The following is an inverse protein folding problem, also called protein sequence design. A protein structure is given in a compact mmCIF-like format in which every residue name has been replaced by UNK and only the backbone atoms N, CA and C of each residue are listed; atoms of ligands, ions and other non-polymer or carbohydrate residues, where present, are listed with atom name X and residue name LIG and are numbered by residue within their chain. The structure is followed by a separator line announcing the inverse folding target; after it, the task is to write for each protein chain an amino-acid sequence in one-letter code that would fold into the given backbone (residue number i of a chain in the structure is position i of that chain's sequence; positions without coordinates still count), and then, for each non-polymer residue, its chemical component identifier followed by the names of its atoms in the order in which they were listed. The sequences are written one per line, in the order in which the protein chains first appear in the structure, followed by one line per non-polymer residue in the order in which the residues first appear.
data_IF_417280968388
#
_entry.id   IF_417280968388
#
_cell.length_a   1.000
_cell.length_b   1.000
_cell.length_c   1.000
_cell.angle_alpha   90.00
_cell.angle_beta   90.00
_cell.angle_gamma   90.00
#
_symmetry.space_group_name_H-M   'P 1'
#
loop_
_entity.id
_entity.type
_entity.pdbx_description
1 polymer ?
#
# COMPACT_ATOMS: atom_id res chain seq x y z
N UNK A 1 32.60 64.34 25.42
CA UNK A 1 33.55 63.86 26.72
C UNK A 1 33.75 62.71 26.58
N UNK A 2 35.02 62.21 26.94
CA UNK A 2 35.44 60.56 26.73
C UNK A 2 35.02 59.81 25.19
N UNK A 3 35.94 58.97 24.53
CA UNK A 3 37.38 58.42 24.01
C UNK A 3 37.45 57.02 24.11
N UNK A 4 38.05 55.89 23.89
CA UNK A 4 38.46 55.10 23.21
C UNK A 4 37.60 54.06 22.72
N UNK A 5 38.38 53.79 21.23
CA UNK A 5 39.52 52.66 21.02
C UNK A 5 38.87 50.94 21.62
N UNK A 6 39.20 50.10 21.33
CA UNK A 6 40.53 49.78 19.79
C UNK A 6 40.11 47.74 19.79
N UNK A 7 40.76 47.40 18.42
CA UNK A 7 41.39 46.00 18.71
C UNK A 7 39.86 45.27 17.27
N UNK A 8 40.48 45.01 16.10
CA UNK A 8 41.87 44.66 15.33
C UNK A 8 42.05 43.32 14.93
N UNK A 9 41.90 42.69 14.21
CA UNK A 9 42.53 41.32 13.55
C UNK A 9 42.21 40.09 14.01
N UNK A 10 41.78 39.22 13.22
CA UNK A 10 42.22 38.77 12.09
C UNK A 10 42.24 37.74 11.27
N UNK A 11 41.83 37.26 10.67
CA UNK A 11 41.75 35.70 9.62
C UNK A 11 41.93 35.60 8.13
N UNK A 12 42.91 35.49 8.12
CA UNK A 12 43.71 35.38 6.43
C UNK A 12 42.56 34.55 5.41
N UNK A 13 42.03 34.73 4.66
CA UNK A 13 41.76 33.75 3.46
C UNK A 13 42.34 32.84 3.06
N UNK A 14 42.49 31.81 2.87
CA UNK A 14 43.42 31.02 1.90
C UNK A 14 42.75 31.00 0.09
N UNK A 15 43.71 31.08 -0.61
CA UNK A 15 44.13 31.37 -1.90
C UNK A 15 43.56 30.00 -2.51
N UNK A 16 42.49 30.05 -3.20
CA UNK A 16 42.46 28.88 -4.61
C UNK A 16 43.52 29.06 -5.66
N UNK A 17 44.30 27.73 -5.35
CA UNK A 17 45.58 27.21 -6.09
C UNK A 17 44.97 26.06 -7.04
N UNK A 18 44.80 26.49 -8.39
CA UNK A 18 44.44 25.31 -9.19
C UNK A 18 45.81 24.20 -9.31
N UNK A 19 45.24 23.21 -8.96
CA UNK A 19 46.01 22.19 -9.44
C UNK A 19 44.82 20.89 -10.24
N UNK A 20 45.88 21.05 -11.71
CA UNK A 20 45.66 20.38 -12.72
C UNK A 20 46.46 18.62 -12.36
N UNK A 21 45.53 17.82 -12.51
CA UNK A 21 46.08 15.92 -12.87
C UNK A 21 45.58 16.13 -13.05
N UNK A 22 45.22 15.37 -14.18
CA UNK A 22 44.80 14.20 -15.28
C UNK A 22 45.05 12.86 -15.19
N UNK A 23 44.58 11.93 -15.41
CA UNK A 23 45.21 10.66 -15.09
C UNK A 23 44.38 9.29 -13.61
N UNK A 24 43.49 9.17 -13.85
CA UNK A 24 42.76 8.03 -13.18
C UNK A 24 41.13 7.92 -13.49
N UNK A 25 40.69 8.15 -14.53
CA UNK A 25 39.80 7.61 -14.88
C UNK A 25 39.34 6.09 -15.16
N UNK A 26 39.56 5.16 -14.29
CA UNK A 26 39.33 3.53 -14.50
C UNK A 26 38.06 3.78 -15.43
N UNK A 27 38.04 2.68 -16.30
CA UNK A 27 36.72 2.50 -17.28
C UNK A 27 36.35 1.28 -16.56
N UNK A 28 35.44 1.92 -15.70
CA UNK A 28 34.32 0.70 -15.02
C UNK A 28 32.89 0.97 -16.33
N UNK A 29 33.46 -0.69 -16.72
CA UNK A 29 32.22 -0.71 -17.71
C UNK A 29 31.05 -0.75 -16.51
N UNK A 30 30.08 -0.10 -16.48
CA UNK A 30 28.78 0.18 -16.23
C UNK A 30 28.16 -0.98 -17.41
N UNK A 31 28.31 -2.64 -17.36
CA UNK A 31 27.06 -3.29 -18.02
C UNK A 31 26.39 -3.17 -17.70
N UNK A 32 25.46 -2.55 -18.11
CA UNK A 32 23.31 -2.63 -17.99
C UNK A 32 23.34 -3.69 -17.61
N UNK A 33 22.57 -3.99 -16.43
CA UNK A 33 22.31 -5.19 -16.22
C UNK A 33 21.31 -5.47 -17.08
N UNK A 34 21.39 -6.48 -17.77
CA UNK A 34 20.68 -7.34 -18.94
C UNK A 34 19.46 -7.43 -17.71
N UNK A 35 18.02 -6.99 -18.18
CA UNK A 35 16.91 -6.87 -17.70
C UNK A 35 16.75 -8.42 -18.12
N UNK A 36 16.62 -9.17 -17.34
CA UNK A 36 16.08 -10.78 -17.11
C UNK A 36 14.48 -10.89 -17.52
N UNK A 37 14.11 -11.73 -17.62
CA UNK A 37 12.58 -11.93 -18.50
C UNK A 37 11.34 -10.96 -17.68
N UNK A 38 10.49 -10.44 -18.23
CA UNK A 38 9.52 -10.04 -17.31
C UNK A 38 9.07 -11.21 -16.14
N UNK A 39 9.16 -10.94 -14.36
CA UNK A 39 8.78 -11.36 -13.62
C UNK A 39 7.85 -12.67 -13.82
N UNK A 40 6.87 -12.65 -14.49
CA UNK A 40 5.82 -12.89 -14.36
C UNK A 40 5.82 -14.35 -15.38
N UNK A 41 7.14 -14.29 -15.81
CA UNK A 41 7.46 -15.34 -16.80
C UNK A 41 7.43 -16.96 -16.23
N UNK A 42 8.00 -16.12 -14.78
CA UNK A 42 8.10 -17.85 -13.87
C UNK A 42 6.81 -18.17 -13.19
N UNK A 43 5.88 -17.38 -13.20
CA UNK A 43 4.69 -17.92 -12.43
C UNK A 43 3.26 -18.81 -13.20
N UNK A 44 3.51 -19.80 -13.39
CA UNK A 44 2.11 -20.78 -13.80
C UNK A 44 1.22 -21.13 -12.79
N UNK A 45 -0.09 -20.82 -12.98
CA UNK A 45 -1.11 -20.75 -12.11
C UNK A 45 -1.60 -21.99 -11.86
N UNK A 46 -0.98 -23.38 -12.49
CA UNK A 46 -1.44 -24.71 -12.40
C UNK A 46 -0.77 -25.24 -11.93
N UNK A 47 0.53 -24.76 -11.59
CA UNK A 47 1.51 -25.92 -10.52
C UNK A 47 1.21 -26.41 -9.17
N UNK A 48 0.78 -27.24 -8.88
CA UNK A 48 0.32 -27.94 -7.39
C UNK A 48 1.32 -27.84 -6.28
N UNK A 49 2.23 -27.04 -6.99
CA UNK A 49 3.37 -27.50 -5.46
C UNK A 49 3.78 -25.55 -5.28
N UNK A 50 2.79 -24.90 -4.42
CA UNK A 50 2.64 -23.86 -3.95
C UNK A 50 3.86 -23.29 -2.97
N UNK A 51 4.40 -24.45 -2.15
CA UNK A 51 6.26 -24.36 -1.48
C UNK A 51 6.92 -23.96 -2.42
N UNK A 52 6.89 -24.44 -3.62
CA UNK A 52 7.93 -24.06 -4.45
C UNK A 52 7.96 -22.40 -4.95
N UNK A 53 6.74 -22.15 -5.52
CA UNK A 53 6.44 -20.67 -5.95
C UNK A 53 6.45 -19.65 -5.16
N UNK A 54 7.05 -19.46 -3.68
CA UNK A 54 7.12 -19.32 -2.55
C UNK A 54 8.62 -19.02 -2.48
N UNK A 55 9.66 -19.77 -2.65
CA UNK A 55 10.51 -20.29 -2.70
C UNK A 55 11.06 -19.61 -3.87
N UNK A 56 10.55 -19.54 -5.29
CA UNK A 56 11.04 -18.81 -6.58
C UNK A 56 10.83 -17.51 -6.14
N UNK A 57 9.53 -16.84 -5.39
CA UNK A 57 9.06 -15.21 -5.71
C UNK A 57 10.47 -14.76 -4.41
N UNK A 58 10.95 -15.69 -3.17
CA UNK A 58 11.76 -15.35 -2.70
C UNK A 58 13.31 -14.92 -3.20
N UNK A 59 13.75 -16.15 -3.42
CA UNK A 59 14.82 -15.87 -4.43
C UNK A 59 15.00 -14.71 -5.32
N UNK A 60 13.92 -14.37 -6.48
CA UNK A 60 14.02 -13.47 -7.45
C UNK A 60 13.96 -12.17 -6.76
N UNK A 61 13.00 -11.99 -5.69
CA UNK A 61 12.87 -10.77 -4.59
C UNK A 61 14.31 -10.45 -4.34
N UNK A 62 14.93 -11.51 -3.27
CA UNK A 62 16.38 -11.42 -2.56
C UNK A 62 17.62 -11.00 -4.05
N UNK A 63 17.56 -11.29 -4.69
CA UNK A 63 18.11 -11.45 -6.15
C UNK A 63 18.30 -10.04 -7.33
N UNK A 64 16.76 -9.36 -6.63
CA UNK A 64 16.92 -8.09 -7.44
C UNK A 64 17.13 -6.85 -6.71
N UNK A 65 18.14 -6.29 -7.36
CA UNK A 65 18.39 -4.91 -6.88
C UNK A 65 17.09 -3.66 -6.62
N UNK A 66 16.82 -3.10 -5.68
CA UNK A 66 16.39 -1.88 -5.69
C UNK A 66 14.97 -2.32 -5.38
N UNK A 67 14.38 -3.34 -4.73
CA UNK A 67 13.48 -4.03 -4.21
C UNK A 67 12.36 -3.12 -3.57
N UNK A 68 11.06 -2.41 -3.67
CA UNK A 68 10.33 -1.98 -2.99
C UNK A 68 10.14 -2.46 -1.36
N UNK A 69 10.02 -1.80 -0.38
CA UNK A 69 10.12 -2.24 0.91
C UNK A 69 8.36 -2.81 0.83
N UNK A 70 8.26 -3.95 1.22
CA UNK A 70 6.51 -4.39 0.73
C UNK A 70 6.74 -5.81 1.38
N UNK A 71 5.30 -6.45 2.24
CA UNK A 71 5.52 -7.63 2.51
C UNK A 71 5.54 -9.06 2.02
N UNK A 72 6.31 -9.63 1.91
CA UNK A 72 6.30 -11.20 1.12
C UNK A 72 5.15 -12.03 0.72
N UNK A 73 4.51 -11.42 1.47
CA UNK A 73 3.13 -12.44 1.38
C UNK A 73 2.36 -11.39 0.40
N UNK A 74 2.22 -10.00 0.60
CA UNK A 74 2.10 -8.97 -0.83
C UNK A 74 2.10 -8.99 -2.20
N UNK A 75 3.92 -9.38 -2.28
CA UNK A 75 4.46 -9.59 -3.34
C UNK A 75 3.68 -10.55 -4.39
N UNK A 76 2.92 -12.10 -4.12
CA UNK A 76 2.64 -12.89 -4.54
C UNK A 76 1.36 -12.48 -5.28
N UNK A 77 0.66 -11.72 -4.42
CA UNK A 77 -0.74 -10.87 -5.17
C UNK A 77 -0.51 -9.33 -5.97
N UNK A 78 0.87 -9.09 -5.92
CA UNK A 78 0.85 -8.28 -6.93
C UNK A 78 1.71 -8.85 -8.78
N UNK A 79 2.31 -10.12 -8.14
CA UNK A 79 3.22 -10.94 -9.24
C UNK A 79 2.06 -11.47 -10.55
N UNK A 80 0.85 -12.10 -9.26
CA UNK A 80 -0.43 -12.56 -10.02
C UNK A 80 -1.61 -11.61 -10.46
N UNK A 81 -1.38 -10.00 -10.11
CA UNK A 81 -2.00 -9.00 -10.92
C UNK A 81 -3.24 -9.38 -9.99
N UNK A 82 -3.35 -10.15 -9.34
CA UNK A 82 -4.44 -10.29 -7.72
C UNK A 82 -4.70 -8.99 -6.62
N UNK A 83 -6.18 -9.20 -6.25
CA UNK A 83 -6.19 -8.15 -5.08
C UNK A 83 -5.52 -8.27 -4.24
N UNK A 84 -5.15 -6.66 -3.91
CA UNK A 84 -4.28 -6.56 -2.58
C UNK A 84 -5.06 -5.59 -1.68
N UNK A 85 -4.94 -6.00 -0.43
CA UNK A 85 -5.93 -5.60 1.13
C UNK A 85 -4.87 -4.66 1.51
N UNK A 86 -5.58 -3.08 1.39
CA UNK A 86 -4.86 -1.86 1.89
C UNK A 86 -4.47 -2.05 3.46
N UNK A 87 -5.38 -2.67 3.89
CA UNK A 87 -5.63 -3.24 5.43
C UNK A 87 -4.32 -3.90 5.89
N UNK A 88 -3.95 -4.83 4.80
CA UNK A 88 -2.80 -5.64 5.27
C UNK A 88 -1.68 -4.63 5.00
N UNK A 89 -1.26 -3.73 3.86
CA UNK A 89 -0.33 -2.86 4.24
C UNK A 89 -0.01 -1.84 5.06
N UNK A 90 -0.97 -1.36 5.06
CA UNK A 90 -1.20 -0.58 6.52
C UNK A 90 -0.90 -1.13 8.20
N UNK A 91 -1.16 -2.37 7.67
CA UNK A 91 -0.87 -2.97 9.45
C UNK A 91 0.74 -3.63 9.29
N UNK A 92 1.09 -4.53 7.96
CA UNK A 92 2.69 -4.76 7.93
C UNK A 92 3.78 -3.27 8.24
N UNK A 93 3.02 -2.25 7.81
CA UNK A 93 3.77 -1.27 7.79
C UNK A 93 4.26 -0.74 9.72
N UNK A 94 3.07 -0.73 10.43
CA UNK A 94 3.14 -0.56 11.58
C UNK A 94 4.10 -1.58 12.37
N UNK A 95 3.81 -2.85 12.01
CA UNK A 95 4.62 -3.44 12.92
C UNK A 95 5.85 -3.85 12.31
N UNK A 96 5.80 -3.33 11.39
CA UNK A 96 7.83 -3.01 10.71
C UNK A 96 8.50 -2.27 11.28
N UNK A 97 7.43 -0.52 11.91
CA UNK A 97 8.27 0.39 12.92
C UNK A 97 8.14 -0.37 14.04
N UNK A 98 7.29 -1.23 14.51
CA UNK A 98 7.34 -1.68 16.02
C UNK A 98 8.46 -2.48 16.01
N UNK A 99 9.39 -3.00 16.90
CA UNK A 99 10.83 -3.32 16.99
C UNK A 99 10.57 -4.85 17.15
N UNK A 100 9.88 -5.77 16.04
CA UNK A 100 9.21 -7.01 16.43
C UNK A 100 9.51 -7.47 14.87
N UNK A 101 10.15 -7.60 14.35
CA UNK A 101 10.66 -8.42 13.59
C UNK A 101 10.90 -9.96 13.75
N UNK A 102 10.21 -10.96 14.07
CA UNK A 102 10.77 -12.47 14.20
C UNK A 102 10.07 -12.95 12.93
N UNK A 103 10.74 -12.59 12.31
CA UNK A 103 11.26 -13.37 11.01
C UNK A 103 12.13 -14.78 11.20
N UNK A 104 11.46 -15.96 11.87
CA UNK A 104 11.55 -17.04 12.36
C UNK A 104 11.90 -17.65 11.00
N UNK A 105 13.57 -17.57 10.56
CA UNK A 105 13.92 -18.43 9.83
C UNK A 105 13.61 -19.93 10.40
N UNK A 106 13.38 -21.16 10.15
CA UNK A 106 13.14 -22.05 10.40
C UNK A 106 14.16 -22.85 9.59
N UNK A 107 15.09 -23.50 9.92
CA UNK A 107 16.21 -24.33 9.86
C UNK A 107 16.70 -23.80 8.38
N UNK A 108 17.92 -24.24 8.77
CA UNK A 108 19.22 -23.85 7.58
C UNK A 108 19.38 -25.07 7.11
N UNK A 109 19.36 -26.05 7.39
CA UNK A 109 19.66 -27.40 7.07
C UNK A 109 19.47 -28.16 5.73
N UNK A 110 18.15 -27.62 5.33
CA UNK A 110 17.11 -28.20 3.69
C UNK A 110 17.15 -26.80 3.14
N UNK A 111 17.63 -25.53 3.12
CA UNK A 111 17.01 -24.61 2.36
C UNK A 111 15.76 -24.33 1.72
N UNK A 112 14.43 -24.49 3.02
CA UNK A 112 13.42 -24.29 2.65
C UNK A 112 12.80 -23.19 3.54
N UNK A 113 12.71 -21.87 2.66
CA UNK A 113 12.04 -20.87 3.25
C UNK A 113 10.24 -21.44 3.32
N UNK A 114 9.90 -21.90 5.04
CA UNK A 114 8.44 -21.30 4.74
C UNK A 114 8.02 -20.87 5.40
N UNK A 115 7.21 -19.63 4.36
CA UNK A 115 6.85 -17.98 4.87
C UNK A 115 5.41 -18.65 5.72
N UNK A 116 5.99 -18.01 7.11
CA UNK A 116 5.06 -17.82 8.07
C UNK A 116 3.95 -16.79 7.67
N UNK A 117 2.27 -17.24 7.61
CA UNK A 117 1.44 -16.43 7.58
C UNK A 117 1.26 -15.28 8.53
N UNK A 118 1.46 -14.01 7.73
CA UNK A 118 1.72 -12.92 7.54
C UNK A 118 -0.08 -12.63 8.82
N UNK A 119 -0.18 -11.95 9.58
CA UNK A 119 -0.68 -12.13 10.95
C UNK A 119 -1.86 -11.28 10.04
N UNK A 120 -3.34 -11.39 10.28
CA UNK A 120 -4.60 -10.98 9.55
C UNK A 120 -4.23 -9.79 10.20
N UNK A 121 -4.84 -8.45 9.06
CA UNK A 121 -4.49 -7.49 9.34
C UNK A 121 -5.25 -6.87 10.66
N UNK A 122 -4.79 -5.63 11.16
CA UNK A 122 -5.43 -5.32 12.59
C UNK A 122 -5.58 -4.36 12.34
N UNK A 123 -5.17 -3.05 11.60
CA UNK A 123 -5.37 -1.66 10.92
C UNK A 123 -6.07 -1.80 9.85
N UNK A 124 -7.13 -1.10 9.88
CA UNK A 124 -8.31 -0.64 8.77
C UNK A 124 -7.68 1.27 8.14
N UNK A 125 -7.61 1.39 6.74
CA UNK A 125 -7.63 2.45 6.11
C UNK A 125 -9.09 3.11 6.55
N UNK A 126 -8.84 4.46 7.52
CA UNK A 126 -9.95 4.76 7.40
C UNK A 126 -9.89 6.30 7.06
N UNK A 127 -8.60 6.93 6.33
CA UNK A 127 -8.58 8.00 6.22
C UNK A 127 -7.75 8.58 4.56
N UNK A 128 -8.29 9.82 3.98
CA UNK A 128 -7.01 9.66 3.02
C UNK A 128 -5.64 9.89 2.69
N UNK A 129 -5.43 9.99 4.28
CA UNK A 129 -3.21 9.93 4.38
C UNK A 129 -3.41 8.71 4.13
N UNK A 130 -3.73 7.57 4.96
CA UNK A 130 -3.99 5.97 4.89
C UNK A 130 -3.94 5.59 3.54
N UNK A 131 -4.96 5.84 2.64
CA UNK A 131 -5.03 5.12 1.39
C UNK A 131 -4.12 6.09 0.51
N UNK A 132 -3.68 7.10 1.00
CA UNK A 132 -2.76 7.34 -0.13
C UNK A 132 -1.39 6.72 0.05
N UNK A 133 -0.77 6.96 1.19
CA UNK A 133 0.12 5.83 2.24
C UNK A 133 0.42 4.27 1.29
N UNK A 134 -0.73 3.73 1.34
CA UNK A 134 -1.26 1.96 0.94
C UNK A 134 -1.07 2.05 -0.91
N UNK A 135 -1.83 3.29 -1.55
CA UNK A 135 -1.92 3.10 -2.85
C UNK A 135 -0.43 3.57 -3.40
N UNK A 136 0.28 4.39 -2.68
CA UNK A 136 2.15 4.78 -3.29
C UNK A 136 2.84 3.43 -3.11
N UNK A 137 2.44 2.69 -1.68
CA UNK A 137 3.16 1.34 -1.37
C UNK A 137 2.95 0.27 -2.79
N UNK A 138 1.73 0.16 -2.94
CA UNK A 138 1.05 -0.63 -3.82
C UNK A 138 1.59 -0.25 -5.46
N UNK A 139 1.29 1.10 -5.90
CA UNK A 139 1.92 1.27 -6.89
C UNK A 139 3.34 1.52 -7.91
N UNK A 140 4.38 1.67 -6.18
CA UNK A 140 5.49 1.33 -6.08
C UNK A 140 5.65 -0.05 -6.64
N UNK A 141 4.91 -1.30 -6.41
CA UNK A 141 5.41 -2.29 -6.30
C UNK A 141 4.66 -2.98 -7.43
N UNK A 142 3.65 -2.22 -8.49
CA UNK A 142 3.43 -2.83 -9.34
C UNK A 142 4.16 -2.46 -10.51
N UNK A 143 4.70 -0.94 -10.63
CA UNK A 143 5.89 0.00 -11.42
C UNK A 143 7.09 -1.12 -11.56
N UNK A 144 7.42 -1.53 -10.41
CA UNK A 144 8.58 -2.46 -10.29
C UNK A 144 8.17 -3.48 -11.16
N UNK A 145 7.12 -4.29 -11.02
CA UNK A 145 6.58 -5.30 -11.68
C UNK A 145 6.40 -5.34 -13.19
N UNK A 146 5.30 -4.39 -13.31
CA UNK A 146 4.81 -3.97 -14.93
C UNK A 146 5.19 -2.00 -14.67
N UNK A 147 6.11 -2.33 -15.45
CA UNK A 147 6.82 -0.33 -15.63
C UNK A 147 6.00 -0.05 -16.58
N UNK A 148 4.91 -0.69 -17.60
CA UNK A 148 3.95 -0.16 -18.48
C UNK A 148 2.48 0.48 -18.36
N UNK A 149 2.69 0.31 -16.74
CA UNK A 149 1.53 0.48 -15.96
C UNK A 149 1.46 1.64 -15.43
N UNK A 150 2.48 2.69 -15.12
CA UNK A 150 2.49 3.81 -14.70
C UNK A 150 1.53 4.78 -14.90
N UNK A 151 1.33 5.46 -16.37
CA UNK A 151 -0.17 5.96 -16.79
C UNK A 151 -1.38 6.01 -16.20
N UNK A 152 -1.87 4.64 -15.96
CA UNK A 152 -2.71 3.84 -15.56
C UNK A 152 -2.62 4.24 -14.68
N UNK A 153 -1.88 3.83 -13.28
CA UNK A 153 -2.06 4.17 -11.57
C UNK A 153 -2.05 5.91 -11.65
N UNK A 154 -1.53 6.50 -12.01
CA UNK A 154 -1.31 8.04 -11.88
C UNK A 154 -2.83 8.22 -12.16
N UNK A 155 -3.02 7.85 -13.29
CA UNK A 155 -4.70 8.33 -14.03
C UNK A 155 -6.11 7.85 -12.29
N UNK A 156 -5.93 6.61 -12.08
CA UNK A 156 -6.84 6.55 -10.99
C UNK A 156 -5.78 6.79 -9.73
N UNK A 157 -5.35 7.32 -9.53
CA UNK A 157 -4.73 8.07 -7.96
C UNK A 157 -5.44 9.31 -8.25
N UNK A 158 -5.45 9.99 -9.17
CA UNK A 158 -5.90 11.52 -9.30
C UNK A 158 -7.49 11.41 -9.59
N UNK A 159 -7.89 10.22 -10.30
CA UNK A 159 -9.43 10.00 -9.86
C UNK A 159 -9.74 9.60 -8.57
N UNK A 160 -9.86 8.83 -7.75
CA UNK A 160 -10.01 8.51 -6.44
C UNK A 160 -9.47 10.03 -5.70
N UNK A 161 -8.46 10.72 -5.66
CA UNK A 161 -8.11 12.32 -5.59
C UNK A 161 -9.42 13.18 -5.63
N UNK A 162 -9.89 13.00 -6.60
CA UNK A 162 -10.83 13.82 -7.30
C UNK A 162 -12.27 13.14 -6.55
N UNK A 163 -12.33 12.27 -6.13
CA UNK A 163 -13.91 11.58 -5.52
C UNK A 163 -13.80 11.70 -4.44
N UNK A 164 -12.71 11.90 -3.15
CA UNK A 164 -12.34 12.71 -1.97
C UNK A 164 -12.86 14.23 -2.18
N UNK A 165 -12.44 15.08 -3.01
CA UNK A 165 -12.94 16.26 -3.49
C UNK A 165 -14.47 16.33 -3.95
N UNK A 166 -15.01 15.82 -4.33
CA UNK A 166 -15.95 16.09 -4.62
C UNK A 166 -17.71 15.83 -3.22
N UNK A 167 -18.49 17.15 -3.37
CA UNK A 167 -18.71 17.45 -2.75
C UNK A 167 -20.49 16.87 -1.93
N UNK A 168 -20.39 15.83 -2.73
CA UNK A 168 -21.22 15.00 -2.46
C UNK A 168 -20.87 13.18 -2.18
N UNK A 169 -20.30 13.22 -3.29
CA UNK A 169 -19.45 11.55 -2.85
C UNK A 169 -18.56 11.66 -1.91
N UNK A 170 -17.77 12.38 -1.69
CA UNK A 170 -16.11 12.22 -0.64
C UNK A 170 -16.67 13.13 0.46
N UNK A 171 -18.01 13.68 0.73
CA UNK A 171 -18.65 14.08 2.27
C UNK A 171 -18.37 13.10 2.75
N UNK A 172 -18.31 11.57 2.28
CA UNK A 172 -17.79 10.67 3.52
C UNK A 172 -16.86 9.90 3.01
N UNK A 173 -15.83 9.56 3.80
CA UNK A 173 -14.64 8.89 3.45
C UNK A 173 -14.84 7.70 3.14
N UNK A 174 -15.44 7.11 3.81
CA UNK A 174 -15.33 5.98 3.31
C UNK A 174 -16.55 5.58 2.37
N UNK A 175 -17.19 6.41 1.64
CA UNK A 175 -17.65 5.79 0.34
C UNK A 175 -16.82 6.01 -0.06
N UNK A 176 -15.62 6.79 -0.53
CA UNK A 176 -14.58 6.62 -1.47
C UNK A 176 -13.78 5.61 -1.23
N UNK A 177 -13.65 5.22 0.26
CA UNK A 177 -12.52 4.11 0.70
C UNK A 177 -13.44 2.33 0.15
N UNK A 178 -14.22 2.71 0.31
CA UNK A 178 -15.68 1.66 -0.49
C UNK A 178 -15.44 1.11 -1.39
N UNK A 179 -15.86 2.50 -2.47
CA UNK A 179 -15.21 2.02 -4.50
C UNK A 179 -14.39 1.96 -4.05
N UNK A 180 -12.98 2.34 -3.95
CA UNK A 180 -11.77 2.02 -4.23
C UNK A 180 -11.20 0.64 -3.94
N UNK A 181 -11.59 0.03 -3.09
CA UNK A 181 -11.91 -1.55 -2.82
C UNK A 181 -12.41 -1.95 -3.57
N UNK A 182 -13.87 -1.85 -3.74
CA UNK A 182 -14.81 -2.76 -5.04
C UNK A 182 -13.41 -2.41 -6.29
N UNK A 183 -13.16 -1.31 -6.31
CA UNK A 183 -12.86 -1.57 -7.93
C UNK A 183 -11.26 -2.45 -8.10
N UNK A 184 -10.42 -2.27 -7.17
CA UNK A 184 -9.10 -3.53 -7.02
C UNK A 184 -9.67 -4.99 -6.68
N UNK A 185 -10.94 -4.77 -6.39
CA UNK A 185 -11.40 -6.30 -6.21
C UNK A 185 -11.74 -6.40 -7.83
N UNK A 186 -12.06 -5.53 -8.54
CA UNK A 186 -12.43 -5.97 -9.90
C UNK A 186 -11.52 -6.09 -10.91
N UNK A 187 -10.47 -5.05 -10.63
CA UNK A 187 -9.31 -5.06 -11.42
C UNK A 187 -7.99 -6.26 -11.20
N UNK A 188 -8.25 -6.82 -10.16
CA UNK A 188 -7.17 -8.01 -9.63
C UNK A 188 -8.53 -9.12 -9.64
N UNK A 189 -9.78 -9.07 -10.01
CA UNK A 189 -10.34 -10.78 -10.32
C UNK A 189 -10.32 -10.71 -12.09
N UNK A 190 -10.32 -9.44 -12.51
CA UNK A 190 -10.02 -9.62 -13.96
C UNK A 190 -9.47 -8.56 -14.98
N UNK A 191 -8.32 -9.60 -15.79
CA UNK A 191 -7.36 -8.78 -16.32
C UNK A 191 -7.28 -8.03 -17.31
N UNK A 192 -8.50 -8.03 -17.87
CA UNK A 192 -9.00 -7.30 -18.91
C UNK A 192 -9.60 -5.80 -19.07
N UNK A 193 -9.18 -5.57 -17.23
CA UNK A 193 -9.91 -4.20 -16.71
C UNK A 193 -9.13 -3.41 -16.10
N UNK A 194 -8.60 -2.32 -16.76
CA UNK A 194 -7.35 -1.62 -15.65
C UNK A 194 -7.99 -0.65 -15.00
N UNK A 195 -6.78 -0.12 -14.09
CA UNK A 195 -7.52 1.05 -13.01
C UNK A 195 -7.79 2.58 -13.89
N UNK A 196 -7.27 2.94 -14.97
CA UNK A 196 -7.54 3.97 -15.57
C UNK A 196 -9.13 4.04 -16.08
N UNK A 197 -9.66 2.81 -16.73
CA UNK A 197 -11.10 2.86 -17.10
C UNK A 197 -12.33 3.01 -16.29
N UNK A 198 -11.92 4.28 -15.46
CA UNK A 198 -12.86 4.89 -14.51
C UNK A 198 -14.24 5.00 -14.88
N UNK A 199 -14.82 4.78 -16.13
CA UNK A 199 -16.20 4.48 -16.76
C UNK A 199 -16.96 3.55 -16.21
N UNK A 200 -16.16 2.55 -16.59
CA UNK A 200 -16.18 1.07 -16.04
C UNK A 200 -16.83 0.74 -14.22
N UNK A 201 -16.57 1.86 -13.59
CA UNK A 201 -16.19 1.60 -12.37
C UNK A 201 -17.70 2.27 -11.43
N UNK A 202 -18.68 3.08 -12.72
CA UNK A 202 -19.50 4.18 -12.42
C UNK A 202 -20.41 3.17 -11.24
N UNK A 203 -21.01 2.03 -12.04
CA UNK A 203 -22.02 1.30 -10.46
C UNK A 203 -21.44 1.21 -9.57
N UNK A 204 -20.42 1.44 -9.24
CA UNK A 204 -19.95 1.40 -7.43
C UNK A 204 -20.36 2.57 -6.91
N UNK A 205 -20.35 3.88 -7.50
CA UNK A 205 -21.03 4.34 -7.15
C UNK A 205 -22.17 4.29 -6.03
N UNK A 206 -23.40 4.00 -7.54
CA UNK A 206 -24.83 3.87 -7.44
C UNK A 206 -24.65 2.69 -6.14
N UNK A 207 -23.93 1.34 -6.19
CA UNK A 207 -24.05 0.55 -4.92
C UNK A 207 -23.67 1.09 -3.88
N UNK A 208 -22.99 1.69 -3.68
CA UNK A 208 -22.38 2.51 -2.31
C UNK A 208 -23.61 3.26 -1.59
N UNK A 209 -24.15 3.96 -2.36
CA UNK A 209 -24.97 4.60 -1.99
C UNK A 209 -26.79 3.89 -1.65
N UNK A 210 -26.86 2.87 -2.22
CA UNK A 210 -27.59 1.77 -2.16
C UNK A 210 -27.71 0.94 -0.55
N UNK A 211 -26.12 0.92 -0.61
CA UNK A 211 -26.00 0.10 0.84
C UNK A 211 -26.20 0.96 1.79
N UNK A 212 -25.33 2.57 1.75
CA UNK A 212 -25.46 3.40 2.85
C UNK A 212 -27.03 3.67 3.15
N UNK A 213 -28.37 3.75 2.23
CA UNK A 213 -29.71 4.37 2.30
C UNK A 213 -30.10 2.57 3.46
N UNK A 214 -29.74 1.40 2.49
CA UNK A 214 -30.03 0.19 3.70
C UNK A 214 -29.83 0.42 5.23
N UNK A 215 -28.60 0.83 5.29
CA UNK A 215 -28.28 0.90 6.77
C UNK A 215 -28.86 1.54 7.43
N UNK A 216 -28.77 2.64 7.10
CA UNK A 216 -30.10 4.31 7.78
C UNK A 216 -31.32 3.45 8.03
N UNK A 217 -32.06 2.51 7.07
CA UNK A 217 -33.18 1.90 7.26
C UNK A 217 -33.35 0.73 8.01
N UNK A 218 -32.24 0.58 8.27
CA UNK A 218 -32.07 -0.91 9.21
C UNK A 218 -31.26 -0.21 10.65
N UNK A 219 -30.99 0.87 10.80
CA UNK A 219 -30.42 1.66 11.73
C UNK A 219 -31.76 2.16 12.96
N UNK A 220 -32.62 2.64 11.72
CA UNK A 220 -34.06 3.26 11.98
C UNK A 220 -34.97 2.35 12.21
N UNK A 221 -35.24 1.40 12.07
CA UNK A 221 -36.04 0.04 12.57
C UNK A 221 -35.59 -0.60 13.41
N UNK A 222 -34.44 -0.77 14.01
CA UNK A 222 -33.54 -1.12 15.62
C UNK A 222 -34.09 -0.06 16.57
N UNK A 223 -33.52 1.31 16.72
CA UNK A 223 -34.12 2.09 16.89
C UNK A 223 -35.90 2.26 17.48
N UNK A 224 -36.60 2.00 16.72
CA UNK A 224 -38.19 1.61 16.72
C UNK A 224 -38.32 0.40 17.52
N UNK A 225 -37.91 -0.31 17.00
CA UNK A 225 -38.17 -1.68 17.34
C UNK A 225 -37.98 -2.03 18.97
N UNK A 226 -36.48 -1.50 19.69
CA UNK A 226 -36.22 -1.18 21.49
C UNK A 226 -37.36 -0.47 22.08
N UNK A 227 -38.28 0.02 21.56
CA UNK A 227 -39.04 1.01 22.56
C UNK A 227 -40.43 0.64 23.01
N UNK A 228 -40.47 -1.30 22.35
CA UNK A 228 -41.49 -1.83 22.64
C UNK A 228 -41.17 -3.05 24.04
N UNK A 229 -40.32 -3.13 24.51
CA UNK A 229 -40.18 -4.45 25.31
C UNK A 229 -39.63 -3.88 26.76
N UNK A 230 -39.82 -2.19 27.15
CA UNK A 230 -39.53 -1.94 28.64
C UNK A 230 -41.26 -1.37 29.34
N UNK A 231 -42.29 -2.28 28.84
CA UNK A 231 -43.75 -1.67 29.59
C UNK A 231 -43.98 -2.71 29.92
N UNK A 232 -44.14 -3.71 30.59
CA UNK A 232 -45.09 -4.57 31.33
C UNK A 232 -44.36 -5.45 32.56
N UNK A 233 -43.68 -4.88 33.72
CA UNK A 233 -43.37 -5.16 34.69
C UNK A 233 -44.65 -4.60 35.69
N UNK A 234 -45.78 -5.47 35.73
CA UNK A 234 -47.35 -5.28 36.51
C UNK A 234 -46.87 -5.85 38.08
N UNK A 235 -47.03 -4.93 38.74
CA UNK A 235 -46.90 -5.04 40.37
C UNK A 235 -47.69 -6.65 40.73
N UNK A 236 -47.56 -7.07 41.77
CA UNK A 236 -48.65 -7.81 42.42
C UNK A 236 -47.84 -7.48 43.68
N UNK A 237 -48.58 -6.75 44.62
CA UNK A 237 -48.74 -6.89 46.28
C UNK A 237 -49.62 -8.38 46.91
N UNK A 238 -48.54 -8.78 47.67
CA UNK A 238 -48.96 -9.42 48.74
C UNK A 238 -48.84 -8.73 50.19
N UNK A 239 -49.77 -8.92 51.63
CA UNK A 239 -50.51 -9.71 51.93
C UNK A 239 -49.87 -10.52 52.32
#
# INVERSE_FOLDING_TARGET
MVSSNSLATGSKRPRIEAFSDEESRSKVSHGKPAFDPPLCAFLHPNDPKLTNQHVLIVRLLYTTFNLPDFSLDLWVNILLDDFIDFDAILSYHDRSNSNTRKVIISDVDQGHIIPTPSPKPHQRVFSLTDWYFCWRRHAHAVMFVYPSRIAELDTYATHITQLLNDEFFGRDTNRVLNYDRMVRKLVGSDRGVLFNETAKFETFKHEIYTLAINNVADDAERLIGNGNHSRNGGGRRRG
#
